data_IF_163369186763
#
_entry.id   IF_163369186763
#
_cell.length_a   1.000
_cell.length_b   1.000
_cell.length_c   1.000
_cell.angle_alpha   90.00
_cell.angle_beta   90.00
_cell.angle_gamma   90.00
#
_symmetry.space_group_name_H-M   'P 1'
#
loop_
_entity.id
_entity.type
_entity.pdbx_description
1 polymer ?
#
# COMPACT_ATOMS: atom_id res chain seq x y z
N UNK A 1 -3.85 1.40 2.91
CA UNK A 1 -5.13 1.39 2.56
C UNK A 1 -5.36 2.48 3.36
N UNK A 2 -5.26 2.18 4.94
CA UNK A 2 -5.69 3.68 5.71
C UNK A 2 -5.86 4.77 5.48
N UNK A 3 -4.38 5.28 4.69
CA UNK A 3 -4.62 6.59 4.54
C UNK A 3 -4.87 7.04 3.05
N UNK A 4 -4.85 6.02 1.90
CA UNK A 4 -5.45 6.21 0.90
C UNK A 4 -7.12 6.09 1.17
N UNK A 5 -7.89 5.89 2.37
CA UNK A 5 -9.54 5.52 2.36
C UNK A 5 -9.68 6.99 3.07
N UNK A 6 -8.92 8.03 3.69
CA UNK A 6 -8.64 8.73 4.81
C UNK A 6 -8.97 9.95 4.21
N UNK A 7 -8.67 10.42 3.24
CA UNK A 7 -8.91 11.53 2.43
C UNK A 7 -7.39 12.44 2.16
N UNK A 8 -7.34 13.58 1.74
CA UNK A 8 -5.94 14.55 1.51
C UNK A 8 -6.19 15.69 1.91
N UNK A 9 -5.41 16.53 1.92
CA UNK A 9 -4.99 17.81 2.80
C UNK A 9 -6.35 17.93 3.32
N UNK A 10 -7.29 18.86 3.14
CA UNK A 10 -8.65 19.03 3.68
C UNK A 10 -9.80 18.94 3.30
N UNK A 11 -9.57 17.73 2.08
CA UNK A 11 -10.69 16.89 1.67
C UNK A 11 -10.91 15.57 2.68
N UNK A 12 -12.01 15.83 3.28
CA UNK A 12 -12.41 14.03 3.79
C UNK A 12 -12.49 12.79 2.70
N UNK A 13 -12.39 12.05 3.44
CA UNK A 13 -12.75 10.36 2.16
C UNK A 13 -13.90 10.89 1.63
N UNK A 14 -15.01 11.33 2.09
CA UNK A 14 -16.35 11.58 1.19
C UNK A 14 -16.22 12.35 0.57
N UNK A 15 -15.43 13.92 0.56
CA UNK A 15 -15.60 14.95 -0.44
C UNK A 15 -14.48 14.42 -1.44
N UNK A 16 -13.81 14.06 -0.99
CA UNK A 16 -12.47 13.33 -2.21
C UNK A 16 -13.05 12.50 -3.19
N UNK A 17 -14.11 11.63 -2.77
CA UNK A 17 -15.06 10.61 -3.70
C UNK A 17 -15.93 11.22 -4.57
N UNK A 18 -16.17 12.71 -4.20
CA UNK A 18 -17.39 13.26 -4.79
C UNK A 18 -16.39 14.15 -5.59
N UNK A 19 -15.15 14.74 -5.21
CA UNK A 19 -14.45 15.80 -6.10
C UNK A 19 -14.05 14.45 -7.24
N UNK A 20 -13.18 13.31 -6.82
CA UNK A 20 -12.78 12.74 -7.77
C UNK A 20 -13.44 12.20 -8.86
N UNK A 21 -15.04 12.14 -8.57
CA UNK A 21 -15.94 11.94 -9.21
C UNK A 21 -16.52 12.85 -10.51
N UNK A 22 -16.54 14.26 -9.93
CA UNK A 22 -16.63 15.38 -10.61
C UNK A 22 -15.41 15.34 -11.59
N UNK A 23 -14.04 15.27 -11.08
CA UNK A 23 -12.91 15.71 -12.31
C UNK A 23 -12.76 14.38 -12.83
N UNK A 24 -13.33 13.21 -12.81
CA UNK A 24 -13.38 11.83 -13.57
C UNK A 24 -11.95 11.46 -13.09
N UNK A 25 -11.20 11.64 -11.98
CA UNK A 25 -10.04 10.58 -11.39
C UNK A 25 -10.68 9.65 -11.01
N UNK A 26 -9.47 8.78 -10.43
CA UNK A 26 -9.47 7.61 -9.86
C UNK A 26 -7.86 7.67 -9.08
N UNK A 27 -7.60 6.86 -7.97
CA UNK A 27 -6.65 6.90 -7.34
C UNK A 27 -6.44 5.52 -6.78
N UNK A 28 -5.55 4.84 -6.57
CA UNK A 28 -5.07 3.29 -6.15
C UNK A 28 -3.80 3.65 -5.29
N UNK A 29 -3.70 3.00 -4.49
CA UNK A 29 -2.43 1.98 -4.12
C UNK A 29 -1.94 0.49 -3.73
N UNK A 30 -0.86 0.38 -4.17
CA UNK A 30 -0.80 -0.59 -4.25
C UNK A 30 1.00 -0.68 -3.13
N UNK A 31 0.93 -2.07 -2.33
CA UNK A 31 2.30 -2.10 -1.74
C UNK A 31 2.24 -3.45 -2.01
N UNK A 32 3.50 -3.63 -3.21
CA UNK A 32 3.92 -5.30 -3.54
C UNK A 32 5.70 -5.53 -3.33
N UNK A 33 6.01 -6.11 -2.30
CA UNK A 33 7.37 -6.59 -1.87
C UNK A 33 8.14 -5.15 -0.67
N UNK A 34 8.98 -4.49 -1.84
CA UNK A 34 9.45 -3.51 -1.54
C UNK A 34 9.28 -2.05 -2.13
N UNK A 35 8.04 -2.56 -2.81
CA UNK A 35 8.24 -1.17 -3.42
C UNK A 35 6.45 -0.70 -3.40
N UNK A 36 6.29 1.03 -3.39
CA UNK A 36 4.78 1.18 -3.18
C UNK A 36 4.29 1.41 -4.35
N UNK A 37 3.50 1.24 -5.23
CA UNK A 37 2.83 1.66 -6.60
C UNK A 37 1.43 2.80 -6.06
N UNK A 38 1.60 3.91 -6.57
CA UNK A 38 0.45 4.92 -6.23
C UNK A 38 0.16 5.43 -8.20
N UNK A 39 -1.65 4.53 -8.17
CA UNK A 39 -1.61 4.80 -9.33
C UNK A 39 -2.71 5.82 -9.71
N UNK A 40 -2.32 6.83 -10.66
CA UNK A 40 -3.48 8.14 -11.27
C UNK A 40 -3.78 7.84 -12.08
N UNK A 41 -5.20 7.96 -12.06
CA UNK A 41 -6.24 7.91 -13.40
C UNK A 41 -6.57 9.24 -13.78
N UNK A 42 -6.72 10.21 -14.93
CA UNK A 42 -7.66 11.31 -15.59
C UNK A 42 -7.77 11.19 -16.50
N UNK A 43 -8.66 12.08 -17.34
CA UNK A 43 -9.25 12.25 -18.15
C UNK A 43 -7.66 12.86 -19.33
N UNK A 44 -7.66 12.57 -20.95
CA UNK A 44 -6.32 12.49 -21.36
C UNK A 44 -6.79 14.60 -21.62
N UNK A 45 -8.36 14.89 -21.93
CA UNK A 45 -8.05 16.35 -22.35
C UNK A 45 -8.24 17.40 -21.15
N UNK A 46 -8.57 16.82 -19.95
CA UNK A 46 -8.24 17.32 -18.47
C UNK A 46 -7.01 16.43 -17.72
N UNK A 47 -5.87 16.75 -17.88
CA UNK A 47 -5.27 15.52 -16.51
C UNK A 47 -5.00 16.44 -15.56
N UNK A 48 -4.84 17.97 -15.33
CA UNK A 48 -4.59 19.08 -13.98
C UNK A 48 -5.21 17.56 -13.21
N UNK A 49 -6.26 17.95 -12.92
CA UNK A 49 -6.88 16.33 -11.74
C UNK A 49 -6.13 15.72 -10.59
N UNK A 50 -5.36 14.80 -12.08
CA UNK A 50 -5.02 13.90 -11.93
C UNK A 50 -3.50 14.43 -11.20
N UNK A 51 -2.59 15.41 -11.69
CA UNK A 51 -1.93 15.85 -11.10
C UNK A 51 -2.05 16.66 -9.68
N UNK A 52 -3.29 17.32 -9.54
CA UNK A 52 -3.40 17.67 -8.37
C UNK A 52 -3.52 16.73 -6.93
N UNK A 53 -4.37 15.45 -7.58
CA UNK A 53 -4.58 14.68 -6.42
C UNK A 53 -3.32 13.69 -6.46
N UNK A 54 -2.43 13.27 -6.76
CA UNK A 54 -1.00 12.59 -6.67
C UNK A 54 -0.03 13.68 -5.95
N UNK A 55 -0.29 14.95 -5.90
CA UNK A 55 0.28 16.24 -5.39
C UNK A 55 0.25 16.16 -3.71
N UNK A 56 -1.31 16.46 -3.96
CA UNK A 56 -1.99 16.24 -2.43
C UNK A 56 -1.55 14.61 -1.74
N UNK A 57 -1.88 13.84 -2.59
CA UNK A 57 -1.33 12.50 -1.80
C UNK A 57 -0.24 12.53 -1.37
N UNK A 58 0.93 12.97 -2.21
CA UNK A 58 2.48 12.90 -1.83
C UNK A 58 2.62 14.20 -0.32
N UNK A 59 2.41 15.49 -0.23
CA UNK A 59 2.56 16.34 -0.03
C UNK A 59 1.72 16.49 1.68
N UNK A 60 0.23 16.15 1.47
CA UNK A 60 -0.72 16.42 2.65
C UNK A 60 -1.20 15.31 2.93
N UNK A 61 -1.18 13.68 3.15
CA UNK A 61 -1.65 12.73 3.50
C UNK A 61 -2.38 12.96 4.36
N UNK A 62 -3.63 11.92 4.65
CA UNK A 62 -3.84 12.69 6.23
C UNK A 62 -4.48 11.03 6.61
N UNK A 63 -4.62 11.24 7.93
CA UNK A 63 -5.55 9.39 8.16
C UNK A 63 -6.61 10.00 9.03
N UNK A 64 -8.11 9.30 8.61
CA UNK A 64 -8.81 9.17 10.03
C UNK A 64 -9.33 8.64 11.13
N UNK A 65 -9.28 8.57 12.03
CA UNK A 65 -8.95 7.59 13.12
C UNK A 65 -10.35 6.37 13.12
N UNK A 66 -11.12 6.70 12.62
CA UNK A 66 -12.48 5.98 12.71
C UNK A 66 -12.23 4.91 11.32
N UNK A 67 -11.90 5.31 10.24
CA UNK A 67 -11.08 4.36 9.38
C UNK A 67 -10.10 3.30 9.61
N UNK A 68 -9.34 4.12 10.42
CA UNK A 68 -8.11 3.53 11.01
C UNK A 68 -8.57 2.47 11.55
N UNK A 69 -9.25 2.45 12.83
CA UNK A 69 -9.89 1.46 13.68
C UNK A 69 -10.68 0.33 13.00
N UNK A 70 -11.61 1.16 12.11
CA UNK A 70 -12.00 0.18 11.08
C UNK A 70 -11.55 -1.15 10.61
N UNK A 71 -10.39 -0.69 10.29
CA UNK A 71 -9.07 -1.47 9.10
C UNK A 71 -8.41 -2.58 10.14
N UNK A 72 -8.60 -1.72 11.96
CA UNK A 72 -7.72 -2.50 12.38
C UNK A 72 -8.54 -3.73 13.08
N UNK A 73 -9.88 -3.39 13.18
CA UNK A 73 -10.77 -4.44 13.87
C UNK A 73 -11.10 -5.33 12.78
N UNK A 74 -11.06 -5.23 11.80
CA UNK A 74 -11.09 -6.18 10.42
C UNK A 74 -10.00 -7.06 10.06
N UNK A 75 -8.99 -6.36 10.86
CA UNK A 75 -7.38 -7.24 10.35
C UNK A 75 -7.61 -8.16 11.58
N UNK A 76 -8.04 -7.91 13.28
CA UNK A 76 -8.40 -8.60 13.99
C UNK A 76 -8.98 -9.99 13.78
N UNK A 77 -10.10 -9.66 13.67
CA UNK A 77 -11.35 -10.32 13.12
C UNK A 77 -11.21 -11.47 11.98
N UNK A 78 -10.02 -10.92 10.93
CA UNK A 78 -8.82 -11.80 9.87
C UNK A 78 -8.36 -12.92 10.84
N UNK A 79 -7.58 -12.55 11.33
CA UNK A 79 -6.89 -13.44 12.07
C UNK A 79 -7.63 -14.38 13.30
N UNK A 80 -8.97 -14.18 13.85
CA UNK A 80 -9.75 -14.78 15.05
C UNK A 80 -10.44 -16.01 14.14
N UNK A 81 -10.53 -15.49 12.54
CA UNK A 81 -11.36 -16.74 11.70
C UNK A 81 -10.41 -17.23 10.98
N UNK A 82 -9.15 -16.99 11.06
CA UNK A 82 -8.23 -18.05 10.38
C UNK A 82 -7.92 -18.98 9.71
N UNK A 83 -8.59 -20.07 11.30
CA UNK A 83 -8.37 -21.15 11.71
C UNK A 83 -10.03 -22.06 10.34
N UNK A 84 -10.93 -21.05 10.62
CA UNK A 84 -11.93 -21.06 9.32
C UNK A 84 -11.76 -20.87 7.99
N UNK A 85 -10.37 -21.11 7.55
CA UNK A 85 -9.99 -20.64 6.18
C UNK A 85 -8.90 -20.92 6.04
N UNK A 86 -8.63 -22.50 5.54
CA UNK A 86 -7.90 -23.23 6.12
C UNK A 86 -6.89 -23.40 4.39
N UNK A 87 -7.48 -22.69 3.41
CA UNK A 87 -5.97 -22.36 2.18
C UNK A 87 -5.65 -20.92 2.61
N UNK A 88 -5.77 -20.15 3.02
CA UNK A 88 -5.56 -18.90 3.33
C UNK A 88 -4.84 -19.16 4.91
N UNK A 89 -4.77 -19.92 5.50
CA UNK A 89 -3.80 -20.44 6.99
C UNK A 89 -2.57 -21.53 6.39
N UNK A 90 -3.18 -21.71 4.97
CA UNK A 90 -1.79 -22.98 4.33
C UNK A 90 -1.28 -21.70 3.50
N UNK A 91 -1.63 -20.58 2.72
CA UNK A 91 -1.18 -19.83 2.21
C UNK A 91 -0.26 -18.73 2.60
N UNK A 92 -0.35 -18.28 4.12
CA UNK A 92 0.17 -17.40 5.12
C UNK A 92 1.77 -18.71 5.62
N UNK A 93 1.22 -19.82 5.83
CA UNK A 93 2.37 -20.98 6.31
C UNK A 93 3.19 -21.07 5.49
N UNK A 94 2.89 -21.56 4.05
CA UNK A 94 3.68 -21.47 3.24
C UNK A 94 5.12 -20.38 2.99
N UNK A 95 4.23 -18.92 3.52
CA UNK A 95 5.01 -17.64 2.95
C UNK A 95 5.86 -17.49 4.32
N UNK A 96 5.54 -17.64 5.47
CA UNK A 96 6.80 -17.81 6.76
C UNK A 96 7.38 -19.01 6.17
N UNK A 97 7.00 -19.94 5.87
CA UNK A 97 8.22 -21.38 5.89
C UNK A 97 9.13 -21.07 4.81
N UNK A 98 8.65 -20.29 3.90
CA UNK A 98 9.59 -19.69 2.54
C UNK A 98 10.62 -18.73 3.03
N UNK A 99 10.72 -18.13 3.78
CA UNK A 99 11.45 -16.84 4.73
C UNK A 99 11.63 -17.22 5.94
N UNK A 100 12.93 -17.05 6.59
CA UNK A 100 13.84 -17.25 7.73
C UNK A 100 13.68 -15.83 8.02
N UNK A 101 12.60 -15.20 8.30
CA UNK A 101 12.55 -13.67 8.66
C UNK A 101 11.39 -13.47 9.41
N UNK A 102 11.43 -12.71 10.73
CA UNK A 102 10.58 -12.12 11.58
C UNK A 102 9.11 -11.29 10.71
N UNK A 103 9.76 -10.63 9.19
CA UNK A 103 8.88 -9.84 8.95
C UNK A 103 7.57 -10.85 8.42
N UNK A 104 7.46 -11.69 7.88
CA UNK A 104 7.04 -12.17 7.23
C UNK A 104 5.78 -13.43 8.13
N UNK A 105 5.82 -13.38 9.47
CA UNK A 105 5.16 -13.93 10.63
C UNK A 105 3.82 -12.91 10.78
N UNK A 106 2.77 -13.92 11.14
CA UNK A 106 2.19 -12.45 10.92
C UNK A 106 1.68 -12.29 12.79
N UNK A 107 1.61 -10.73 12.68
CA UNK A 107 1.03 -10.05 13.54
C UNK A 107 0.04 -10.70 14.67
N UNK A 108 0.09 -10.73 15.86
CA UNK A 108 -0.80 -11.06 16.98
C UNK A 108 -1.61 -9.97 17.43
N UNK A 109 -2.97 -10.23 17.82
CA UNK A 109 -3.71 -9.34 18.31
C UNK A 109 -3.31 -8.16 19.11
N UNK A 110 -2.59 -8.25 20.00
CA UNK A 110 -1.98 -7.50 20.77
C UNK A 110 -0.89 -6.67 19.91
N UNK A 111 -0.07 -6.85 19.25
CA UNK A 111 0.86 -6.05 18.44
C UNK A 111 -0.19 -4.97 17.04
N UNK A 112 -1.02 -5.74 16.36
CA UNK A 112 -2.23 -5.33 15.67
C UNK A 112 -2.85 -3.72 17.00
N UNK A 113 -3.04 -4.23 17.57
CA UNK A 113 -3.77 -3.22 18.86
C UNK A 113 -2.73 -2.05 19.34
N UNK A 114 -1.50 -2.54 19.46
CA UNK A 114 -0.34 -0.94 20.04
C UNK A 114 -0.48 -0.44 18.35
N UNK A 115 -0.34 -0.59 17.16
CA UNK A 115 -0.22 0.24 16.42
C UNK A 115 -1.70 1.57 16.28
N UNK A 116 -1.30 2.79 16.13
CA UNK A 116 -1.73 4.14 16.31
C UNK A 116 -1.73 4.68 14.52
N UNK A 117 -3.06 5.50 14.57
CA UNK A 117 -3.77 6.03 13.40
C UNK A 117 -2.09 6.83 13.07
N UNK A 118 -1.49 7.48 14.13
CA UNK A 118 -0.30 7.99 14.25
C UNK A 118 0.89 7.54 13.03
N UNK A 119 0.83 6.48 14.18
CA UNK A 119 2.23 5.64 13.46
C UNK A 119 1.84 5.14 11.73
N UNK A 120 0.54 4.44 11.65
CA UNK A 120 0.60 4.44 10.37
C UNK A 120 0.63 5.85 9.55
N UNK A 121 0.59 6.83 9.23
CA UNK A 121 0.45 8.41 8.74
C UNK A 121 2.17 8.84 8.81
N UNK A 122 2.76 8.41 9.84
CA UNK A 122 4.15 8.45 10.00
C UNK A 122 4.91 8.07 9.20
N UNK A 123 4.47 6.30 8.69
CA UNK A 123 5.22 5.30 8.03
C UNK A 123 4.75 5.99 6.32
N UNK A 124 3.71 6.06 5.92
CA UNK A 124 3.16 6.67 4.97
C UNK A 124 3.95 8.04 4.31
N UNK A 125 3.92 9.02 5.67
CA UNK A 125 4.82 10.21 4.97
C UNK A 125 6.09 10.01 4.75
N UNK A 126 7.22 9.13 5.88
CA UNK A 126 8.15 8.22 5.33
C UNK A 126 8.76 7.68 3.87
N UNK A 127 7.50 7.21 3.39
CA UNK A 127 7.71 6.50 1.61
C UNK A 127 7.65 7.65 1.20
N UNK A 128 7.18 8.86 0.78
CA UNK A 128 7.27 9.94 0.30
C UNK A 128 7.64 11.10 0.69
N UNK A 129 8.91 10.93 1.34
CA UNK A 129 9.65 12.06 2.33
C UNK A 129 10.70 12.36 1.05
N UNK A 130 11.37 11.46 0.49
CA UNK A 130 12.19 11.66 -0.72
C UNK A 130 11.94 11.82 -2.13
N UNK A 131 11.49 13.00 -2.71
CA UNK A 131 11.16 12.85 -3.91
C UNK A 131 12.47 12.13 -5.01
N UNK A 132 13.94 11.69 -4.88
CA UNK A 132 14.89 10.89 -5.18
C UNK A 132 14.26 9.54 -5.25
N UNK A 133 13.55 9.25 -4.79
CA UNK A 133 13.16 7.68 -4.10
C UNK A 133 11.78 7.34 -5.03
N UNK A 134 11.45 8.22 -5.74
CA UNK A 134 9.65 8.36 -6.59
C UNK A 134 10.18 8.31 -7.74
N UNK A 135 10.24 7.51 -8.32
CA UNK A 135 9.80 7.24 -10.11
C UNK A 135 8.36 7.25 -10.45
N UNK A 136 8.37 8.53 -11.66
CA UNK A 136 7.28 9.05 -11.96
C UNK A 136 6.65 8.31 -13.59
N UNK A 137 6.25 7.45 -13.60
CA UNK A 137 5.83 7.56 -15.20
C UNK A 137 4.19 7.57 -15.83
N UNK A 138 4.48 8.75 -16.68
CA UNK A 138 3.27 9.37 -17.24
C UNK A 138 2.90 9.12 -18.64
N UNK A 139 1.82 8.48 -18.29
CA UNK A 139 1.06 7.81 -20.14
C UNK A 139 0.09 8.52 -20.44
N UNK A 140 0.11 9.01 -21.71
CA UNK A 140 -1.47 9.43 -22.55
C UNK A 140 -0.94 10.58 -23.09
N UNK A 141 -2.45 10.61 -24.04
CA UNK A 141 -2.15 11.67 -25.19
C UNK A 141 -2.18 13.00 -24.88
N UNK A 142 -0.80 13.45 -24.37
CA UNK A 142 -1.03 15.03 -23.67
C UNK A 142 0.30 15.74 -24.62
N UNK A 143 0.26 16.60 -24.97
CA UNK A 143 1.08 17.55 -25.22
C UNK A 143 2.53 17.77 -24.59
N UNK A 144 3.49 17.77 -25.15
CA UNK A 144 4.43 17.69 -24.03
C UNK A 144 4.79 19.14 -23.23
N UNK A 145 4.79 20.17 -24.00
CA UNK A 145 4.52 22.05 -23.51
C UNK A 145 3.23 21.74 -22.13
N UNK A 146 2.37 21.32 -22.11
CA UNK A 146 1.39 20.98 -21.55
C UNK A 146 1.33 19.97 -20.34
N UNK A 147 2.24 18.89 -20.41
CA UNK A 147 2.94 17.92 -19.73
C UNK A 147 3.85 18.56 -18.91
N UNK A 148 4.88 18.80 -18.93
CA UNK A 148 6.13 19.87 -18.65
C UNK A 148 5.40 20.91 -17.74
N UNK A 149 4.32 21.48 -17.87
CA UNK A 149 3.77 22.75 -17.36
C UNK A 149 3.16 22.12 -16.06
N UNK A 150 2.24 21.02 -15.86
CA UNK A 150 2.00 20.22 -15.36
C UNK A 150 3.12 19.80 -14.16
N UNK A 151 4.20 18.80 -14.79
CA UNK A 151 4.87 18.43 -14.02
C UNK A 151 5.60 19.65 -13.25
N UNK A 152 5.90 20.28 -13.40
CA UNK A 152 7.03 21.67 -13.29
C UNK A 152 5.80 22.12 -12.07
N UNK A 153 4.37 22.06 -12.17
CA UNK A 153 3.62 22.85 -11.49
C UNK A 153 3.70 22.02 -10.10
N UNK A 154 3.10 20.69 -10.40
CA UNK A 154 2.98 19.90 -9.33
C UNK A 154 3.78 18.87 -8.84
N UNK A 155 4.50 18.34 -9.33
CA UNK A 155 5.45 17.32 -8.91
C UNK A 155 6.92 17.92 -8.58
N UNK A 156 7.28 19.25 -9.66
CA UNK A 156 8.54 20.19 -9.24
C UNK A 156 8.58 20.60 -7.93
N UNK A 157 6.82 21.04 -7.25
CA UNK A 157 6.99 21.58 -5.65
C UNK A 157 6.74 20.79 -5.11
N UNK A 158 6.97 19.08 -4.83
CA UNK A 158 7.28 18.40 -3.71
C UNK A 158 8.94 18.67 -3.03
N UNK A 159 8.84 19.16 -1.87
CA UNK A 159 9.78 19.46 -1.11
C UNK A 159 11.06 18.16 -1.28
N UNK A 160 12.09 18.53 -1.71
CA UNK A 160 13.30 17.49 -1.61
C UNK A 160 13.62 17.15 -0.12
N UNK A 161 13.85 15.91 0.36
CA UNK A 161 14.71 16.00 1.60
C UNK A 161 15.83 15.40 1.15
N UNK A 162 16.86 15.69 2.03
CA UNK A 162 18.25 15.04 1.68
C UNK A 162 18.84 13.60 2.37
N UNK A 163 17.12 13.44 3.69
CA UNK A 163 17.43 12.33 3.45
C UNK A 163 16.67 11.29 3.05
N UNK A 164 17.85 10.19 1.97
CA UNK A 164 16.44 9.46 1.16
C UNK A 164 16.26 8.15 2.00
N UNK A 165 15.36 7.01 1.75
CA UNK A 165 14.73 6.53 2.32
C UNK A 165 16.15 5.37 2.11
N UNK A 166 16.35 4.64 3.27
CA UNK A 166 17.46 3.23 3.55
C UNK A 166 16.76 2.43 2.55
N UNK A 167 17.75 1.55 1.84
CA UNK A 167 17.10 0.86 0.89
C UNK A 167 16.53 -0.50 2.15
N UNK A 168 15.72 -1.16 1.48
CA UNK A 168 15.24 -2.21 2.31
C UNK A 168 16.08 -3.28 2.20
N UNK A 169 16.25 -4.03 3.56
CA UNK A 169 17.14 -5.47 3.27
C UNK A 169 16.03 -6.65 2.52
N UNK A 170 16.22 -7.16 1.91
CA UNK A 170 15.04 -8.29 1.44
C UNK A 170 15.26 -9.65 2.04
N UNK A 171 14.53 -9.96 2.28
CA UNK A 171 13.59 -10.98 2.69
C UNK A 171 14.54 -12.13 2.66
N UNK A 172 15.18 -12.57 3.99
CA UNK A 172 16.00 -13.97 3.98
C UNK A 172 15.17 -15.37 3.41
N UNK A 173 15.47 -16.17 2.52
CA UNK A 173 15.05 -17.24 2.52
C UNK A 173 15.43 -18.38 3.15
N UNK A 174 14.45 -19.01 3.45
CA UNK A 174 14.93 -20.52 4.07
C UNK A 174 15.55 -21.24 3.56
N UNK A 175 17.13 -21.74 3.92
CA UNK A 175 17.83 -23.17 3.43
C UNK A 175 17.22 -24.28 3.41
N UNK A 176 16.34 -24.83 4.29
CA UNK A 176 16.15 -26.26 4.47
C UNK A 176 14.68 -26.08 4.30
N UNK A 177 14.53 -27.98 3.80
CA UNK A 177 13.42 -28.53 2.88
C UNK A 177 12.18 -28.33 4.00
N UNK A 178 11.41 -27.43 3.91
CA UNK A 178 9.95 -27.37 4.86
C UNK A 178 8.77 -28.46 4.33
N UNK A 179 7.74 -28.96 5.26
CA UNK A 179 6.65 -29.08 5.33
C UNK A 179 5.69 -28.59 5.55
N UNK A 180 4.26 -27.85 5.08
CA UNK A 180 3.18 -27.70 5.67
C UNK A 180 2.11 -28.59 5.47
N UNK A 181 1.28 -28.58 6.71
CA UNK A 181 -0.04 -29.58 6.73
C UNK A 181 -0.67 -28.37 6.83
N UNK A 182 -1.75 -28.26 6.86
CA UNK A 182 -3.17 -27.83 7.35
C UNK A 182 -4.40 -28.69 7.06
N UNK A 183 -4.80 -28.94 8.06
CA UNK A 183 -6.07 -29.79 8.15
C UNK A 183 -7.32 -29.42 7.92
N UNK A 184 -7.85 -29.14 6.67
CA UNK A 184 -9.30 -29.06 6.51
C UNK A 184 -10.40 -30.29 7.25
N UNK A 185 -12.00 -29.81 7.59
CA UNK A 185 -12.69 -30.83 7.72
C UNK A 185 -13.38 -31.16 6.80
N UNK A 186 -13.51 -31.23 5.42
CA UNK A 186 -14.56 -31.72 4.43
C UNK A 186 -13.83 -31.89 3.03
N UNK A 187 -13.06 -31.89 2.84
CA UNK A 187 -12.16 -32.37 2.05
C UNK A 187 -10.68 -32.10 1.62
N UNK A 188 -9.88 -33.24 1.16
CA UNK A 188 -8.58 -33.05 1.14
C UNK A 188 -7.95 -32.68 0.09
N UNK A 189 -7.52 -31.17 0.17
CA UNK A 189 -6.81 -30.83 -0.71
C UNK A 189 -4.93 -30.67 -0.66
N UNK A 190 -4.49 -31.27 -1.63
CA UNK A 190 -3.23 -31.41 -1.76
C UNK A 190 -2.48 -30.18 -2.35
N UNK A 191 -1.74 -29.44 -1.69
CA UNK A 191 -1.00 -28.68 -2.85
C UNK A 191 0.58 -28.54 -3.04
N UNK A 192 1.34 -28.31 -4.31
CA UNK A 192 2.81 -28.88 -4.19
C UNK A 192 3.27 -27.81 -5.26
N UNK A 193 4.30 -27.23 -3.89
CA UNK A 193 4.65 -25.91 -4.49
C UNK A 193 6.59 -26.08 -4.48
N UNK A 194 7.25 -25.84 -5.20
CA UNK A 194 9.04 -26.02 -5.38
C UNK A 194 9.53 -24.85 -6.07
N UNK A 195 10.56 -24.35 -5.10
CA UNK A 195 10.96 -23.25 -5.29
C UNK A 195 12.37 -23.34 -6.15
N UNK A 196 13.01 -23.37 -7.28
CA UNK A 196 14.47 -23.30 -7.29
C UNK A 196 15.03 -21.81 -6.65
N UNK A 197 16.26 -22.40 -5.97
CA UNK A 197 17.11 -21.29 -5.56
C UNK A 197 17.99 -20.35 -6.73
#
# INVERSE_FOLDING_TARGET
KAVSGSGVGELSSSSLKRWSAENSVTMSSKVSGMNTLLSVSARTNNPEPGFQLINQRITHSTINDNIWASLQNAQIQALKTLDQRPAEKFAQQMYETRYADDRTKLLQENQIAQFTAADALAADRQLFSSPADITFVIVGNVSEDKLVALITRYLGSIKHSDSPLAAGTPLTRATDNASVTVKEQNEPVAQFSQWKR
#
